data_IF_842891660363
#
_entry.id   IF_842891660363
#
_cell.length_a   1.000
_cell.length_b   1.000
_cell.length_c   1.000
_cell.angle_alpha   90.00
_cell.angle_beta   90.00
_cell.angle_gamma   90.00
#
_symmetry.space_group_name_H-M   'P 1'
#
loop_
_entity.id
_entity.type
_entity.pdbx_description
1 polymer ?
#
# COMPACT_ATOMS: atom_id res chain seq x y z
N UNK A 1 -8.42 4.72 23.53
CA UNK A 1 -9.16 4.89 22.28
C UNK A 1 -7.93 4.04 21.32
N UNK A 2 -8.08 3.16 20.47
CA UNK A 2 -7.53 2.16 20.12
C UNK A 2 -7.11 2.67 18.34
N UNK A 3 -5.99 3.31 18.74
CA UNK A 3 -5.26 3.61 16.94
C UNK A 3 -4.87 2.14 16.88
N UNK A 4 -5.82 2.24 15.53
CA UNK A 4 -5.76 0.69 14.46
C UNK A 4 -5.95 1.27 13.14
N UNK A 5 -4.96 1.47 12.36
CA UNK A 5 -4.67 1.73 10.69
C UNK A 5 -5.44 0.73 10.04
N UNK A 6 -6.10 1.58 9.27
CA UNK A 6 -6.31 0.68 8.42
C UNK A 6 -6.20 0.67 6.83
N UNK A 7 -6.55 -0.97 6.46
CA UNK A 7 -5.91 -0.92 5.11
C UNK A 7 -6.43 -0.06 4.01
N UNK A 8 -5.82 0.89 2.94
CA UNK A 8 -6.71 1.54 2.18
C UNK A 8 -6.96 0.44 1.30
N UNK A 9 -6.48 -0.95 0.50
CA UNK A 9 -6.23 -1.74 -0.15
C UNK A 9 -7.63 -2.38 0.08
N UNK A 10 -7.72 -2.78 1.05
CA UNK A 10 -9.04 -3.72 1.65
C UNK A 10 -9.99 -3.01 2.36
N UNK A 11 -9.78 -2.03 3.34
CA UNK A 11 -10.44 -1.55 3.91
C UNK A 11 -10.79 -2.13 5.67
N UNK A 12 -9.89 -3.29 5.64
CA UNK A 12 -9.87 -3.88 6.91
C UNK A 12 -8.83 -2.92 8.21
N UNK A 13 -9.26 -3.46 9.03
CA UNK A 13 -7.91 -2.80 9.83
C UNK A 13 -6.36 -3.80 10.22
N UNK A 14 -5.41 -3.15 10.23
CA UNK A 14 -4.22 -4.25 9.89
C UNK A 14 -3.72 -4.54 11.20
N UNK A 15 -4.60 -5.40 11.06
CA UNK A 15 -3.62 -6.41 12.68
C UNK A 15 -2.36 -7.12 12.40
N UNK A 16 -1.79 -7.04 10.96
CA UNK A 16 -0.59 -7.49 10.98
C UNK A 16 1.09 -7.18 11.89
N UNK A 17 1.59 -7.49 11.85
CA UNK A 17 3.03 -7.85 13.13
C UNK A 17 3.75 -6.17 12.14
N UNK A 18 3.92 -6.36 10.41
CA UNK A 18 4.18 -5.11 9.73
C UNK A 18 3.14 -4.46 8.66
N UNK A 19 3.10 -3.18 8.95
CA UNK A 19 2.32 -2.27 8.55
C UNK A 19 3.14 -1.39 7.72
N UNK A 20 3.27 -1.04 6.09
CA UNK A 20 3.83 -0.27 5.36
C UNK A 20 3.13 1.18 5.27
N UNK A 21 3.40 1.97 5.93
CA UNK A 21 2.75 3.56 5.70
C UNK A 21 3.17 3.79 4.06
N UNK A 22 2.48 4.49 3.29
CA UNK A 22 2.59 4.72 1.79
C UNK A 22 2.07 6.45 1.84
N UNK A 23 3.03 7.50 1.99
CA UNK A 23 2.16 8.79 2.06
C UNK A 23 1.11 9.16 3.53
N UNK A 24 0.76 9.17 3.27
CA UNK A 24 -0.54 9.19 4.17
C UNK A 24 -1.38 8.04 4.69
N UNK A 25 -1.59 6.57 4.24
CA UNK A 25 -2.01 5.60 4.00
C UNK A 25 -1.53 4.71 4.27
N UNK A 26 -2.15 3.43 5.47
CA UNK A 26 -1.53 2.54 5.83
C UNK A 26 -2.14 1.22 4.97
N UNK A 27 -1.47 0.46 5.04
CA UNK A 27 -1.52 -0.68 3.81
C UNK A 27 -0.64 -2.16 4.42
N UNK A 28 -1.34 -3.23 4.03
CA UNK A 28 -0.84 -4.51 4.67
C UNK A 28 0.72 -4.52 3.58
N UNK A 29 1.52 -5.39 3.99
CA UNK A 29 2.60 -5.87 3.15
C UNK A 29 1.41 -6.61 1.88
N UNK A 30 0.99 -7.64 1.93
CA UNK A 30 0.02 -8.38 0.96
C UNK A 30 -0.83 -7.60 -0.16
N UNK A 31 -1.21 -6.44 0.64
CA UNK A 31 -1.85 -5.73 -0.13
C UNK A 31 -1.39 -4.49 -0.58
N UNK A 32 0.07 -3.99 -0.67
CA UNK A 32 1.03 -3.15 -1.42
C UNK A 32 1.43 -3.74 -2.05
N UNK A 33 0.28 -3.62 -3.80
CA UNK A 33 0.77 -4.14 -4.90
C UNK A 33 -0.05 -2.86 -5.69
N UNK A 34 1.19 -2.97 -6.76
CA UNK A 34 0.75 -2.34 -7.87
C UNK A 34 -0.67 -2.93 -8.52
N UNK A 35 -1.51 -1.47 -8.82
CA UNK A 35 -2.78 -1.95 -9.48
C UNK A 35 -2.32 -2.53 -10.92
N UNK A 36 -1.37 -2.01 -11.97
CA UNK A 36 -1.15 -2.60 -13.10
C UNK A 36 -0.75 -4.04 -13.16
N UNK A 37 0.84 -3.96 -12.72
CA UNK A 37 1.59 -4.99 -13.10
C UNK A 37 1.60 -6.15 -11.68
N UNK A 38 0.23 -5.89 -10.65
CA UNK A 38 0.19 -6.87 -9.87
C UNK A 38 2.11 -6.82 -8.69
N UNK A 39 2.82 -6.41 -8.86
CA UNK A 39 3.68 -7.13 -8.68
C UNK A 39 3.77 -6.24 -6.88
N UNK A 40 3.83 -6.88 -6.04
CA UNK A 40 4.23 -6.47 -5.21
C UNK A 40 5.71 -5.50 -4.36
N UNK A 41 4.57 -4.50 -3.70
CA UNK A 41 6.01 -3.34 -3.34
C UNK A 41 5.99 -3.45 -2.02
N UNK A 42 5.81 -3.95 -0.98
CA UNK A 42 6.27 -4.39 0.05
C UNK A 42 7.91 -4.58 0.33
N UNK A 43 8.54 -4.81 -0.96
CA UNK A 43 9.95 -4.74 -1.08
C UNK A 43 10.49 -3.79 -1.35
N UNK A 44 9.87 -3.31 -2.26
CA UNK A 44 10.49 -1.76 -3.06
C UNK A 44 10.37 -0.08 -2.19
N UNK A 45 11.69 0.58 -2.39
CA UNK A 45 12.18 1.70 -1.66
C UNK A 45 10.84 2.74 -2.43
N UNK A 46 10.47 2.53 -3.36
CA UNK A 46 9.97 3.51 -4.31
C UNK A 46 8.12 2.67 -4.32
N UNK A 47 7.27 3.49 -4.14
CA UNK A 47 5.74 3.23 -4.70
C UNK A 47 4.87 4.32 -4.56
N UNK A 48 3.98 4.32 -5.12
CA UNK A 48 2.91 6.00 -5.36
C UNK A 48 1.71 5.36 -5.54
N UNK A 49 0.88 6.12 -4.53
CA UNK A 49 -0.44 5.88 -3.74
C UNK A 49 -1.31 7.29 -5.28
N UNK A 50 -2.32 7.03 -5.88
CA UNK A 50 -2.99 7.63 -6.65
C UNK A 50 -4.17 6.98 -7.01
N UNK A 51 -5.13 7.84 -6.40
CA UNK A 51 -6.50 7.60 -6.21
C UNK A 51 -7.38 6.70 -5.41
N UNK A 52 -6.35 5.74 -4.56
CA UNK A 52 -6.70 4.92 -3.52
C UNK A 52 -5.90 3.42 -4.42
N UNK A 53 -5.50 3.60 -5.57
CA UNK A 53 -4.79 2.36 -5.88
C UNK A 53 -3.60 2.74 -5.77
N UNK A 54 -2.85 1.85 -6.13
CA UNK A 54 -0.66 2.21 -5.99
C UNK A 54 -0.47 1.41 -7.40
N UNK A 55 0.63 2.26 -7.45
CA UNK A 55 1.46 1.91 -8.60
C UNK A 55 2.92 1.78 -8.31
N UNK A 56 3.83 1.23 -8.93
CA UNK A 56 4.85 0.73 -8.87
C UNK A 56 5.86 2.21 -9.49
N UNK A 57 7.14 2.46 -9.43
CA UNK A 57 7.31 3.53 -9.86
C UNK A 57 7.58 3.70 -11.56
N UNK A 58 8.14 2.68 -12.18
CA UNK A 58 7.78 2.77 -13.70
C UNK A 58 6.37 2.56 -14.17
N UNK A 59 5.22 2.13 -13.82
CA UNK A 59 3.74 2.28 -13.98
C UNK A 59 3.90 3.43 -13.22
N UNK A 60 4.08 4.49 -12.57
CA UNK A 60 3.34 5.74 -12.83
C UNK A 60 4.06 7.09 -12.67
N UNK A 61 5.58 6.92 -13.62
CA UNK A 61 6.29 8.04 -14.31
C UNK A 61 5.58 7.52 -16.13
N UNK A 62 4.95 6.59 -15.92
CA UNK A 62 4.49 6.32 -17.73
C UNK A 62 3.56 6.95 -18.17
#
# INVERSE_FOLDING_TARGET
MTEQEACSACGELIADRFLLKVSDTSWHARCLRCCVCQTPLDHQPSCFVRHGSVYCRPDYVR
#
